data_IF_351227358964
#
_entry.id   IF_351227358964
#
_cell.length_a   1.000
_cell.length_b   1.000
_cell.length_c   1.000
_cell.angle_alpha   90.00
_cell.angle_beta   90.00
_cell.angle_gamma   90.00
#
_symmetry.space_group_name_H-M   'P 1'
#
loop_
_entity.id
_entity.type
_entity.pdbx_description
1 polymer ?
#
# COMPACT_ATOMS: atom_id res chain seq x y z
N UNK A 1 16.00 50.14 6.42
CA UNK A 1 17.44 48.70 6.71
C UNK A 1 16.56 47.74 6.63
N UNK A 2 16.87 46.99 5.59
CA UNK A 2 16.11 45.46 5.47
C UNK A 2 16.65 44.56 6.34
N UNK A 3 15.76 43.72 7.62
CA UNK A 3 16.22 42.86 7.41
C UNK A 3 14.59 41.69 7.09
N UNK A 4 15.13 40.80 6.23
CA UNK A 4 14.66 40.14 5.51
C UNK A 4 13.97 38.61 6.25
N UNK A 5 13.28 38.43 6.52
CA UNK A 5 12.44 36.76 7.03
C UNK A 5 13.22 35.66 7.02
N UNK A 6 13.45 35.06 8.25
CA UNK A 6 13.95 33.49 8.36
C UNK A 6 13.14 33.40 9.39
N UNK A 7 11.92 32.97 9.68
CA UNK A 7 11.34 31.84 11.15
C UNK A 7 10.18 31.38 10.09
N UNK A 8 10.55 30.47 9.19
CA UNK A 8 9.71 29.39 8.63
C UNK A 8 10.07 28.30 8.25
N UNK A 9 11.81 28.24 8.67
CA UNK A 9 12.09 26.88 8.45
C UNK A 9 12.53 25.70 9.65
N UNK A 10 11.54 25.88 10.51
CA UNK A 10 11.67 24.60 11.61
C UNK A 10 10.43 23.78 11.86
N UNK A 11 9.70 23.62 11.13
CA UNK A 11 8.40 22.44 11.09
C UNK A 11 8.57 21.60 10.42
N UNK A 12 9.80 21.08 9.27
CA UNK A 12 9.98 20.60 8.54
C UNK A 12 11.13 19.27 8.94
N UNK A 13 11.62 19.86 10.06
CA UNK A 13 13.04 18.86 10.25
C UNK A 13 12.14 17.42 11.16
N UNK A 14 11.35 16.92 11.28
CA UNK A 14 10.53 15.65 12.11
C UNK A 14 9.85 14.71 11.21
N UNK A 15 9.60 14.91 10.34
CA UNK A 15 8.80 13.81 9.41
C UNK A 15 9.86 12.88 8.47
N UNK A 16 10.67 13.51 9.14
CA UNK A 16 11.62 12.23 7.97
C UNK A 16 12.81 11.26 9.04
N UNK A 17 12.13 10.54 9.82
CA UNK A 17 12.81 9.11 10.68
C UNK A 17 12.31 7.97 10.15
N UNK A 18 11.22 8.05 9.61
CA UNK A 18 10.51 6.66 9.00
C UNK A 18 11.05 6.28 7.78
N UNK A 19 11.88 5.50 7.24
CA UNK A 19 12.16 5.51 6.24
C UNK A 19 11.12 4.76 5.00
N UNK A 20 10.20 4.17 5.51
CA UNK A 20 8.90 4.01 4.75
C UNK A 20 8.02 5.37 4.20
N UNK A 21 7.98 6.28 4.80
CA UNK A 21 7.61 7.60 4.89
C UNK A 21 7.76 8.33 3.52
N UNK A 22 9.55 8.54 4.59
CA UNK A 22 10.39 9.07 3.42
C UNK A 22 10.56 8.62 1.89
N UNK A 23 10.47 7.51 1.87
CA UNK A 23 10.37 6.62 0.43
C UNK A 23 8.46 7.25 -0.18
N UNK A 24 7.91 6.72 0.35
CA UNK A 24 6.69 7.72 -0.32
C UNK A 24 6.82 8.78 -1.15
N UNK A 25 7.11 9.96 0.43
CA UNK A 25 7.14 11.32 0.01
C UNK A 25 8.06 11.82 -1.09
N UNK A 26 9.16 11.00 -1.29
CA UNK A 26 10.28 11.08 -2.58
C UNK A 26 8.88 10.45 -3.91
N UNK A 27 8.42 9.65 -3.59
CA UNK A 27 7.88 8.81 -5.04
C UNK A 27 6.56 9.95 -5.36
N UNK A 28 5.61 10.36 -4.27
CA UNK A 28 4.74 11.19 -4.44
C UNK A 28 5.37 12.82 -5.30
N UNK A 29 6.94 13.10 -4.80
CA UNK A 29 6.74 14.18 -5.07
C UNK A 29 7.65 13.75 -7.06
N UNK A 30 7.81 12.82 -6.70
CA UNK A 30 8.40 11.94 -8.43
C UNK A 30 6.97 11.68 -9.31
N UNK A 31 6.10 11.47 -8.56
CA UNK A 31 4.70 11.07 -9.78
C UNK A 31 4.08 12.37 -10.04
N UNK A 32 4.41 13.29 -9.30
CA UNK A 32 3.83 14.62 -9.90
C UNK A 32 4.54 14.94 -11.52
N UNK A 33 5.83 14.50 -11.40
CA UNK A 33 6.77 14.69 -12.32
C UNK A 33 6.87 13.73 -13.84
N UNK A 34 6.21 12.30 -13.50
CA UNK A 34 6.39 11.28 -14.52
C UNK A 34 7.08 10.09 -13.66
N UNK A 35 6.68 10.23 -12.02
CA UNK A 35 7.10 8.79 -11.59
C UNK A 35 6.57 7.54 -11.48
N UNK A 36 6.42 6.40 -12.31
CA UNK A 36 5.46 4.63 -12.20
C UNK A 36 5.75 4.18 -11.28
N UNK A 37 4.75 4.14 -10.30
CA UNK A 37 4.82 2.83 -9.31
C UNK A 37 5.61 1.57 -9.58
N UNK A 38 4.76 1.24 -10.69
CA UNK A 38 5.36 -0.05 -11.56
C UNK A 38 6.60 -0.06 -11.87
N UNK A 39 7.58 0.92 -12.15
CA UNK A 39 8.79 0.90 -12.67
C UNK A 39 9.99 0.89 -11.24
N UNK A 40 9.37 0.85 -10.51
CA UNK A 40 10.32 1.28 -8.95
C UNK A 40 10.77 -0.14 -9.02
N UNK A 41 11.84 -0.69 -8.02
CA UNK A 41 11.85 -1.71 -7.17
C UNK A 41 11.63 -2.52 -6.45
N UNK A 42 11.48 -3.57 -6.16
CA UNK A 42 10.05 -4.08 -5.36
C UNK A 42 10.54 -3.88 -4.14
N UNK A 43 11.36 -3.92 -3.84
CA UNK A 43 11.63 -3.27 -1.99
C UNK A 43 11.21 -1.86 -1.82
N UNK A 44 11.57 -1.26 -2.94
CA UNK A 44 11.09 0.38 -3.01
C UNK A 44 9.39 0.44 -2.85
N UNK A 45 8.79 0.07 -4.27
CA UNK A 45 7.30 -0.25 -3.90
C UNK A 45 7.05 -1.08 -2.68
N UNK A 46 7.69 -1.69 -2.07
CA UNK A 46 7.47 -1.91 -0.65
C UNK A 46 7.61 -1.10 0.16
N UNK A 47 8.35 -0.16 0.27
CA UNK A 47 8.82 0.67 1.29
C UNK A 47 7.52 2.09 0.73
N UNK A 48 7.34 2.72 -0.28
CA UNK A 48 6.25 3.31 -0.45
C UNK A 48 5.32 3.00 -0.43
N UNK A 49 4.64 1.99 -0.59
CA UNK A 49 3.37 1.61 -0.07
C UNK A 49 3.08 1.52 1.68
N UNK A 50 3.98 1.10 2.44
CA UNK A 50 3.53 0.79 3.58
C UNK A 50 4.13 3.00 4.23
N UNK A 51 4.43 3.25 3.65
CA UNK A 51 4.75 4.68 4.00
C UNK A 51 3.62 5.65 3.09
N UNK A 52 2.79 5.08 2.83
CA UNK A 52 1.39 5.89 1.99
C UNK A 52 0.19 5.31 2.99
N UNK A 53 0.07 4.20 4.07
CA UNK A 53 -0.42 3.90 5.04
C UNK A 53 0.17 4.81 6.20
N UNK A 54 1.47 4.93 6.33
CA UNK A 54 1.55 5.80 7.91
C UNK A 54 1.07 7.51 7.34
N UNK A 55 1.42 7.99 6.78
CA UNK A 55 0.63 9.66 6.23
C UNK A 55 -0.62 9.74 6.39
N UNK A 56 -0.69 11.00 7.05
CA UNK A 56 -2.15 11.44 6.95
C UNK A 56 -2.57 12.92 6.06
N UNK A 57 -3.57 12.59 5.40
CA UNK A 57 -4.44 11.66 5.51
C UNK A 57 -3.61 10.05 4.45
N UNK A 58 -3.69 9.05 4.60
CA UNK A 58 -4.06 7.89 3.85
C UNK A 58 -3.93 8.12 2.17
N UNK A 59 -2.96 7.62 1.59
CA UNK A 59 -3.37 7.36 0.20
C UNK A 59 -4.05 6.98 -0.55
N UNK A 60 -4.98 7.15 -1.16
CA UNK A 60 -6.82 6.64 -1.45
C UNK A 60 -6.06 5.99 -3.33
N UNK A 61 -4.99 6.35 -3.32
CA UNK A 61 -4.12 5.75 -4.64
C UNK A 61 -3.40 4.37 -5.05
N UNK A 62 -2.94 4.10 -3.35
CA UNK A 62 -1.94 3.01 -3.36
C UNK A 62 -2.59 1.83 -3.80
N UNK A 63 -4.00 1.80 -3.27
CA UNK A 63 -4.60 0.22 -3.95
C UNK A 63 -4.57 0.31 -5.42
N UNK A 64 -4.64 1.64 -6.30
CA UNK A 64 -4.72 1.48 -7.74
C UNK A 64 -3.44 0.81 -8.08
N UNK A 65 -2.50 1.77 -7.44
CA UNK A 65 -1.15 1.13 -7.83
C UNK A 65 -0.74 -0.39 -7.78
N UNK A 66 -1.38 -0.56 -6.61
CA UNK A 66 -1.03 -2.55 -6.17
C UNK A 66 -1.52 -3.16 -7.28
N UNK A 67 -2.86 -2.69 -7.27
CA UNK A 67 -3.86 -3.65 -8.13
C UNK A 67 -3.45 -3.77 -9.81
N UNK A 68 -2.33 -2.59 -10.11
CA UNK A 68 -1.63 -3.03 -11.63
C UNK A 68 -0.39 -3.95 -11.72
N UNK A 69 -0.28 -4.20 -10.45
CA UNK A 69 1.50 -5.15 -9.56
C UNK A 69 1.19 -6.41 -10.87
N UNK A 70 2.48 -7.00 -11.14
CA UNK A 70 2.27 -8.46 -11.26
C UNK A 70 2.07 -9.47 -9.70
N UNK A 71 1.96 -11.13 -9.87
CA UNK A 71 1.40 -11.66 -8.69
C UNK A 71 2.42 -11.98 -8.02
N UNK A 72 3.71 -12.22 -8.55
CA UNK A 72 4.87 -12.16 -7.84
C UNK A 72 5.05 -11.01 -6.83
N UNK A 73 5.29 -10.20 -7.09
CA UNK A 73 4.96 -9.09 -6.28
C UNK A 73 4.22 -8.65 -5.52
N UNK A 74 2.78 -9.13 -5.44
CA UNK A 74 2.06 -9.02 -5.21
C UNK A 74 2.01 -10.36 -3.99
N UNK A 75 2.07 -11.39 -3.94
CA UNK A 75 2.61 -12.64 -3.23
C UNK A 75 3.92 -12.20 -2.52
N UNK A 76 5.10 -11.79 -2.52
CA UNK A 76 6.34 -11.11 -1.64
C UNK A 76 5.47 -9.53 -0.88
N UNK A 77 4.34 -9.11 -1.48
CA UNK A 77 4.24 -8.00 -0.20
C UNK A 77 3.42 -8.31 0.65
N UNK A 78 2.05 -9.36 0.65
CA UNK A 78 1.54 -10.43 1.04
C UNK A 78 2.17 -10.83 2.57
N UNK A 79 3.45 -11.91 2.17
CA UNK A 79 4.66 -12.12 2.79
C UNK A 79 5.12 -11.29 4.08
N UNK A 80 5.44 -9.78 3.66
CA UNK A 80 6.09 -8.92 3.98
C UNK A 80 5.26 -8.33 5.29
N UNK A 81 3.84 -8.31 4.73
CA UNK A 81 2.91 -7.58 5.43
C UNK A 81 2.10 -8.69 6.64
N UNK A 82 2.32 -9.79 6.49
CA UNK A 82 2.38 -10.93 7.64
C UNK A 82 3.53 -10.95 8.42
N UNK A 83 4.79 -10.81 8.41
CA UNK A 83 5.80 -9.92 9.16
C UNK A 83 5.70 -9.02 9.41
N UNK A 84 5.05 -7.72 8.89
CA UNK A 84 5.43 -6.48 9.51
C UNK A 84 4.15 -5.65 9.51
N UNK A 85 3.42 -6.06 8.88
CA UNK A 85 2.08 -5.46 8.82
C UNK A 85 0.57 -5.22 9.60
N UNK A 86 0.10 -4.23 10.02
CA UNK A 86 -0.78 -3.80 10.26
C UNK A 86 -1.83 -4.16 9.71
N UNK A 87 -3.37 -3.54 10.35
CA UNK A 87 -4.80 -4.35 9.96
C UNK A 87 -4.94 -2.85 8.90
N UNK A 88 -4.59 -1.86 8.57
CA UNK A 88 -4.64 -0.96 7.48
C UNK A 88 -3.71 -1.48 6.12
N UNK A 89 -2.67 -1.70 6.17
CA UNK A 89 -1.59 -2.53 4.82
C UNK A 89 -2.52 -3.56 4.67
N UNK A 90 -3.12 -4.68 5.61
CA UNK A 90 -3.75 -5.68 5.01
C UNK A 90 -4.64 -5.60 4.01
N UNK A 91 -5.74 -4.83 4.66
CA UNK A 91 -6.72 -4.05 4.50
C UNK A 91 -6.87 -3.27 2.93
N UNK A 92 -5.73 -1.97 2.48
CA UNK A 92 -5.22 -1.97 1.17
C UNK A 92 -4.99 -2.80 0.34
N UNK A 93 -4.28 -4.04 0.52
CA UNK A 93 -3.68 -5.17 0.02
C UNK A 93 -4.80 -5.71 -0.62
N UNK A 94 -6.05 -6.17 0.49
CA UNK A 94 -6.88 -6.71 -0.17
C UNK A 94 -8.03 -6.56 -1.03
N UNK A 95 -8.01 -5.31 -0.75
CA UNK A 95 -8.75 -4.06 -1.17
C UNK A 95 -8.45 -4.08 -2.99
N UNK A 96 -6.41 -3.70 -3.27
CA UNK A 96 -6.14 -3.87 -4.77
C UNK A 96 -6.56 -5.85 -4.99
N UNK A 97 -6.20 -6.41 -4.54
CA UNK A 97 -6.66 -7.83 -4.68
C UNK A 97 -7.84 -7.77 -5.95
N UNK A 98 -8.88 -7.53 -4.68
CA UNK A 98 -10.52 -7.50 -5.21
C UNK A 98 -10.27 -6.63 -6.41
N UNK A 99 -10.04 -5.80 -6.42
CA UNK A 99 -10.26 -4.50 -7.75
C UNK A 99 -9.53 -5.09 -8.81
N UNK A 100 -8.10 -5.70 -8.63
CA UNK A 100 -7.70 -6.83 -9.56
C UNK A 100 -8.32 -7.73 -10.16
N UNK A 101 -9.22 -8.71 -9.22
CA UNK A 101 -9.59 -9.34 -9.81
C UNK A 101 -11.05 -8.97 -10.57
N UNK A 102 -11.60 -8.55 -10.09
CA UNK A 102 -13.00 -7.60 -10.77
C UNK A 102 -12.46 -6.98 -12.05
N UNK A 103 -11.15 -6.61 -12.45
CA UNK A 103 -10.66 -6.42 -13.70
C UNK A 103 -10.13 -7.45 -14.62
N UNK A 104 -10.62 -8.32 -13.96
CA UNK A 104 -10.09 -10.06 -15.03
C UNK A 104 -8.80 -9.86 -15.03
N UNK A 105 -8.34 -9.42 -13.95
CA UNK A 105 -6.61 -9.70 -13.87
C UNK A 105 -5.77 -10.85 -13.25
N UNK A 106 -6.58 -11.29 -11.94
CA UNK A 106 -7.02 -12.19 -11.52
C UNK A 106 -7.73 -13.21 -11.30
N UNK A 107 -7.51 -14.72 -11.98
CA UNK A 107 -8.45 -16.04 -11.93
C UNK A 107 -9.00 -15.93 -10.48
N UNK A 108 -9.79 -17.01 -10.19
CA UNK A 108 -10.02 -17.34 -9.35
C UNK A 108 -8.92 -18.18 -8.65
N UNK A 109 -8.90 -19.08 -9.21
CA UNK A 109 -7.18 -20.33 -9.08
C UNK A 109 -6.20 -20.06 -8.63
N UNK A 110 -6.13 -18.26 -8.65
CA UNK A 110 -4.65 -17.43 -8.48
C UNK A 110 -5.07 -17.05 -7.10
N UNK A 111 -6.43 -16.39 -6.41
CA UNK A 111 -6.86 -15.86 -5.87
C UNK A 111 -7.23 -16.87 -4.51
N UNK A 112 -7.34 -17.64 -4.91
CA UNK A 112 -7.47 -19.07 -3.81
C UNK A 112 -6.29 -19.28 -3.15
N UNK A 113 -5.35 -19.15 -4.54
CA UNK A 113 -3.99 -20.01 -3.93
C UNK A 113 -3.26 -18.65 -2.92
N UNK A 114 -3.17 -17.35 -3.08
CA UNK A 114 -3.12 -16.51 -2.31
C UNK A 114 -3.63 -16.62 -0.56
N UNK A 115 -3.85 -17.89 -0.48
CA UNK A 115 -4.61 -18.21 0.89
C UNK A 115 -5.33 -17.25 2.14
N UNK A 116 -6.54 -15.95 1.11
CA UNK A 116 -6.46 -15.00 1.73
C UNK A 116 -7.59 -14.61 3.03
N UNK A 117 -8.00 -16.09 2.96
CA UNK A 117 -9.17 -16.63 4.34
C UNK A 117 -8.26 -16.40 5.24
N UNK A 118 -7.03 -16.98 5.25
CA UNK A 118 -6.17 -17.52 6.43
C UNK A 118 -5.29 -15.86 6.71
N UNK A 119 -5.01 -15.60 6.01
CA UNK A 119 -4.47 -13.75 6.20
C UNK A 119 -5.30 -13.17 6.61
N UNK A 120 -6.58 -13.25 6.53
CA UNK A 120 -7.31 -12.54 7.18
C UNK A 120 -8.17 -13.07 8.55
N UNK A 121 -8.35 -14.47 9.08
CA UNK A 121 -7.80 -14.89 10.32
C UNK A 121 -7.05 -14.66 11.15
N UNK A 122 -5.72 -14.44 10.88
CA UNK A 122 -4.89 -13.97 11.73
C UNK A 122 -4.62 -13.03 12.25
N UNK A 123 -5.70 -11.97 11.67
CA UNK A 123 -6.09 -10.57 12.08
C UNK A 123 -6.91 -9.97 13.04
N UNK A 124 -7.35 -11.05 13.63
CA UNK A 124 -8.13 -10.45 14.77
C UNK A 124 -9.18 -9.77 14.33
N UNK A 125 -9.06 -8.28 14.79
CA UNK A 125 -10.02 -7.02 15.05
C UNK A 125 -10.40 -6.87 13.32
N UNK A 126 -9.61 -7.33 12.14
CA UNK A 126 -10.40 -6.81 11.25
C UNK A 126 -11.25 -8.05 10.36
N UNK A 127 -11.29 -9.15 10.79
CA UNK A 127 -11.86 -10.77 10.11
C UNK A 127 -13.10 -10.56 9.28
N UNK A 128 -13.78 -9.52 10.07
CA UNK A 128 -15.07 -9.20 9.49
C UNK A 128 -14.99 -8.11 8.14
N UNK A 129 -14.29 -7.05 8.22
CA UNK A 129 -13.70 -6.18 7.11
C UNK A 129 -12.95 -6.68 5.97
N UNK A 130 -12.09 -7.82 6.34
CA UNK A 130 -11.49 -8.46 6.11
C UNK A 130 -12.15 -9.71 4.57
N UNK A 131 -13.57 -10.30 5.71
CA UNK A 131 -14.01 -11.18 4.90
C UNK A 131 -15.04 -10.12 3.98
N UNK A 132 -15.30 -9.33 4.48
CA UNK A 132 -16.76 -8.97 3.92
C UNK A 132 -16.13 -8.43 2.45
N UNK A 133 -14.92 -7.84 2.31
CA UNK A 133 -14.13 -7.51 0.77
C UNK A 133 -13.86 -8.77 0.66
N UNK A 134 -13.52 -9.95 0.87
CA UNK A 134 -13.55 -11.24 0.08
C UNK A 134 -14.76 -12.16 -0.06
N UNK A 135 -15.92 -11.80 0.27
CA UNK A 135 -17.03 -11.98 -0.27
C UNK A 135 -17.65 -11.17 -1.45
N UNK A 136 -17.12 -10.37 -1.61
CA UNK A 136 -17.52 -9.05 -2.44
C UNK A 136 -16.45 -9.49 -3.96
N UNK A 137 -15.60 -10.64 -3.62
CA UNK A 137 -14.75 -11.33 -4.31
C UNK A 137 -16.09 -11.64 -5.82
N UNK A 138 -15.88 -11.17 -6.65
CA UNK A 138 -16.87 -12.48 -8.13
C UNK A 138 -16.21 -14.20 -7.98
N UNK A 139 -17.06 -15.08 -7.25
CA UNK A 139 -17.15 -16.23 -7.07
C UNK A 139 -17.12 -16.89 -5.69
N UNK A 140 -17.15 -16.01 -5.06
CA UNK A 140 -17.25 -16.00 -3.26
C UNK A 140 -18.61 -16.72 -3.18
#
# INVERSE_FOLDING_TARGET
MFLVLLCIAFSACVATRDPDVSAYLKYKAADAGNGSFTSLPDDEKTRVFFGAMKVHPPSLSIEDELAKQDLAYLLELKAVIEDRGGSYEAYSFIAAIAQKQRNGQLTQQQVDAMHLDTFCVQRGDMNNLCRNLLMDLPGS
#
